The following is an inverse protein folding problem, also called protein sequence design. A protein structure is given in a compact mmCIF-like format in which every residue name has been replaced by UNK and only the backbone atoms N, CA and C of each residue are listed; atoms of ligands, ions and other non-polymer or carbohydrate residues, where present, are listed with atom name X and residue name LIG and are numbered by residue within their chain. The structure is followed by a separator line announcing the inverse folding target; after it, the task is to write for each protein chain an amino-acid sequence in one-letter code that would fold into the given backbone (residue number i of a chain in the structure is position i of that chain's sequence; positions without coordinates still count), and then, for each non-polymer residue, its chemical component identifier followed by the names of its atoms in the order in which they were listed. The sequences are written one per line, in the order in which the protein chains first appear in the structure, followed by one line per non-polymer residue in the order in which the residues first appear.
data_IF_507524463935
#
_entry.id   IF_507524463935
#
_cell.length_a   1.000
_cell.length_b   1.000
_cell.length_c   1.000
_cell.angle_alpha   90.00
_cell.angle_beta   90.00
_cell.angle_gamma   90.00
#
_symmetry.space_group_name_H-M   'P 1'
#
loop_
_entity.id
_entity.type
_entity.pdbx_description
1 polymer ?
#
# COMPACT_ATOMS: atom_id res chain seq x y z
N UNK A 1 -7.65 12.01 35.35
CA UNK A 1 -7.01 11.31 35.81
C UNK A 1 -7.35 9.52 36.10
N UNK A 2 -7.00 8.76 35.08
CA UNK A 2 -6.56 7.39 35.75
C UNK A 2 -5.86 6.75 34.57
N UNK A 3 -4.96 5.93 35.00
CA UNK A 3 -3.87 5.61 34.43
C UNK A 3 -3.84 4.38 33.04
N UNK A 4 -3.80 4.41 31.85
CA UNK A 4 -3.72 3.81 31.02
C UNK A 4 -2.22 2.62 31.01
N UNK A 5 -2.56 1.53 31.80
CA UNK A 5 -1.66 0.15 32.11
C UNK A 5 -1.11 -0.29 30.85
N UNK A 6 0.02 -0.44 30.14
CA UNK A 6 0.46 -1.46 29.22
C UNK A 6 0.43 -2.74 29.38
N UNK A 7 0.45 -3.64 28.80
CA UNK A 7 1.32 -4.75 28.71
C UNK A 7 2.00 -5.11 27.28
N UNK A 8 3.74 -5.21 27.37
CA UNK A 8 4.41 -5.30 25.86
C UNK A 8 4.97 -6.73 25.99
N UNK A 9 5.01 -7.22 25.56
CA UNK A 9 5.89 -8.25 24.97
C UNK A 9 6.60 -9.66 25.42
N UNK A 10 6.31 -10.46 25.38
CA UNK A 10 7.17 -11.72 25.36
C UNK A 10 7.05 -13.23 23.99
N UNK A 11 7.55 -13.09 23.14
CA UNK A 11 7.88 -14.08 22.47
C UNK A 11 8.96 -13.87 21.43
N UNK A 12 10.48 -14.31 21.68
CA UNK A 12 11.48 -14.23 20.84
C UNK A 12 11.65 -12.66 19.73
N UNK A 13 13.02 -12.76 20.71
CA UNK A 13 13.94 -11.19 20.61
C UNK A 13 14.56 -11.20 19.15
N UNK A 14 14.59 -10.59 18.66
CA UNK A 14 15.61 -9.55 17.69
C UNK A 14 14.76 -8.59 17.44
N UNK A 15 15.69 -7.37 17.32
CA UNK A 15 15.14 -5.89 17.16
C UNK A 15 14.22 -5.32 18.44
N UNK A 16 14.89 -4.41 18.90
CA UNK A 16 15.09 -3.50 19.62
C UNK A 16 15.08 -2.01 19.36
N UNK A 17 14.27 -0.87 19.44
CA UNK A 17 13.66 0.00 19.01
C UNK A 17 15.09 0.91 18.24
N UNK A 18 15.91 0.64 17.73
CA UNK A 18 16.89 1.06 17.00
C UNK A 18 16.95 1.32 15.57
N UNK A 19 16.14 0.69 15.42
CA UNK A 19 15.56 -0.10 13.80
C UNK A 19 14.76 0.72 12.69
N UNK A 20 14.59 2.58 13.28
CA UNK A 20 14.15 3.67 12.80
C UNK A 20 15.04 4.58 12.22
N UNK A 21 16.40 4.50 11.90
CA UNK A 21 17.73 5.47 11.69
C UNK A 21 18.13 4.73 10.60
N UNK A 22 17.89 3.79 9.95
CA UNK A 22 18.66 3.58 8.78
C UNK A 22 18.05 3.72 7.55
N UNK A 23 16.65 4.81 7.27
CA UNK A 23 16.53 5.31 5.92
C UNK A 23 16.53 7.01 5.49
N UNK A 24 17.49 7.42 6.42
CA UNK A 24 17.06 8.55 6.29
C UNK A 24 18.95 9.73 6.07
N UNK A 25 19.46 8.36 5.39
CA UNK A 25 21.17 8.86 5.06
C UNK A 25 21.09 8.50 3.57
N UNK A 26 20.67 9.47 2.79
CA UNK A 26 21.05 9.20 1.71
C UNK A 26 20.69 10.41 0.38
N UNK A 27 20.43 11.40 0.45
CA UNK A 27 20.16 12.36 -0.22
C UNK A 27 20.69 13.79 0.56
N UNK A 28 22.81 13.56 0.43
CA UNK A 28 23.58 14.93 0.69
C UNK A 28 24.28 14.18 -0.13
N UNK A 29 24.82 13.99 -1.35
CA UNK A 29 26.15 14.11 -1.87
C UNK A 29 25.83 14.42 -3.57
N UNK A 30 25.21 15.93 -3.64
CA UNK A 30 25.94 15.89 -5.08
C UNK A 30 25.99 17.80 -4.60
N UNK A 31 27.60 18.43 -5.18
CA UNK A 31 27.77 19.58 -4.86
C UNK A 31 28.72 19.68 -3.85
N UNK A 32 30.17 19.29 -4.43
CA UNK A 32 31.49 19.45 -3.36
C UNK A 32 31.96 20.72 -2.57
N UNK A 33 33.20 20.46 -2.20
CA UNK A 33 34.03 21.26 -1.22
C UNK A 33 33.66 21.43 -0.05
N UNK A 34 34.90 20.75 0.69
CA UNK A 34 36.70 20.82 0.48
C UNK A 34 37.02 20.94 1.87
N UNK A 35 38.23 20.57 2.40
CA UNK A 35 38.91 21.32 4.01
C UNK A 35 38.78 19.47 4.88
N UNK A 36 40.35 19.03 4.99
CA UNK A 36 40.88 18.45 5.90
C UNK A 36 40.71 18.18 7.60
N UNK A 37 41.26 17.13 7.90
CA UNK A 37 40.91 16.56 8.80
C UNK A 37 41.31 17.10 10.14
N UNK A 38 41.88 16.65 11.36
CA UNK A 38 42.27 16.09 12.15
C UNK A 38 41.77 14.99 12.99
N UNK A 39 41.96 14.07 13.48
CA UNK A 39 42.15 12.78 14.19
C UNK A 39 41.96 12.91 15.69
N UNK A 40 41.88 11.78 16.83
CA UNK A 40 41.03 11.85 17.72
C UNK A 40 41.50 11.80 19.14
N UNK A 41 40.46 12.81 19.79
CA UNK A 41 40.90 12.88 21.87
C UNK A 41 39.88 11.70 22.22
N UNK A 42 40.76 10.90 22.96
CA UNK A 42 40.41 9.36 23.95
C UNK A 42 39.65 10.30 25.14
N UNK A 43 38.53 9.48 25.91
CA UNK A 43 38.25 9.38 27.38
C UNK A 43 37.14 10.32 27.55
N UNK A 44 35.83 10.05 28.69
CA UNK A 44 35.61 8.90 29.31
C UNK A 44 34.24 8.74 29.98
N UNK A 45 34.32 7.91 30.67
CA UNK A 45 32.98 6.98 30.60
C UNK A 45 32.49 7.55 32.33
N UNK A 46 31.86 8.09 32.29
CA UNK A 46 30.82 8.63 33.72
C UNK A 46 29.35 8.79 33.24
N UNK A 47 29.25 8.01 34.86
CA UNK A 47 27.64 7.82 35.05
C UNK A 47 27.25 9.32 35.61
N UNK A 48 25.60 9.65 35.26
CA UNK A 48 24.97 9.95 36.71
C UNK A 48 23.80 10.62 35.93
N UNK A 49 22.60 10.11 35.85
CA UNK A 49 21.73 10.24 37.04
C UNK A 49 21.07 11.27 36.76
N UNK A 50 19.23 11.50 36.19
CA UNK A 50 18.68 12.54 36.93
C UNK A 50 18.90 13.96 37.14
N UNK A 51 17.98 14.49 36.01
CA UNK A 51 17.45 15.91 36.50
C UNK A 51 16.46 16.03 35.68
N UNK A 52 14.92 15.83 35.89
CA UNK A 52 14.06 16.77 35.14
C UNK A 52 13.82 17.92 34.53
N UNK A 53 13.61 17.66 33.40
CA UNK A 53 12.95 19.59 32.89
C UNK A 53 11.71 19.20 32.14
N UNK A 54 10.37 19.65 32.10
CA UNK A 54 9.00 19.79 31.20
C UNK A 54 9.37 20.81 30.52
N UNK A 55 9.30 19.96 29.17
CA UNK A 55 8.66 21.24 28.00
C UNK A 55 7.60 21.36 27.69
N UNK A 56 6.21 22.67 27.86
CA UNK A 56 5.52 23.14 27.63
C UNK A 56 5.86 23.72 26.21
N UNK A 57 4.85 23.74 25.21
CA UNK A 57 5.16 24.04 23.61
C UNK A 57 5.39 25.15 23.64
N UNK A 58 5.89 25.68 22.52
CA UNK A 58 6.37 27.02 22.29
C UNK A 58 5.29 27.37 21.02
N UNK A 59 4.07 28.18 21.43
CA UNK A 59 3.31 29.15 20.01
C UNK A 59 4.70 30.34 19.62
N UNK A 60 4.59 30.63 18.63
CA UNK A 60 5.00 31.53 18.20
C UNK A 60 4.10 32.46 17.42
N UNK A 61 3.80 33.80 17.96
CA UNK A 61 2.85 34.73 17.72
C UNK A 61 3.79 35.82 17.97
N UNK A 62 4.04 36.73 17.05
CA UNK A 62 4.06 37.85 16.49
C UNK A 62 4.24 38.48 15.50
N UNK A 63 3.96 39.83 15.06
CA UNK A 63 2.96 40.93 15.46
C UNK A 63 2.82 41.70 13.73
N UNK A 64 1.80 42.06 14.08
CA UNK A 64 1.06 43.32 13.43
C UNK A 64 1.91 44.45 13.34
N UNK A 65 2.17 44.95 12.43
CA UNK A 65 2.68 46.53 12.45
C UNK A 65 1.37 47.68 11.81
N UNK A 66 0.75 48.46 12.44
CA UNK A 66 -0.24 48.99 11.76
C UNK A 66 0.35 50.27 12.01
N UNK A 67 -0.11 51.31 10.51
CA UNK A 67 0.15 52.77 10.30
C UNK A 67 -1.20 52.99 9.53
N UNK A 68 -1.53 53.88 9.84
CA UNK A 68 -3.29 53.98 8.81
C UNK A 68 -2.75 55.29 8.09
N UNK A 69 -3.86 55.90 7.57
CA UNK A 69 -4.46 56.95 7.22
C UNK A 69 -6.17 57.09 6.85
N UNK A 70 -6.73 58.34 7.43
CA UNK A 70 -7.82 58.63 7.38
C UNK A 70 -8.74 58.55 6.45
N UNK A 71 -9.94 58.23 6.69
CA UNK A 71 -10.89 59.25 5.37
C UNK A 71 -12.30 58.32 5.65
N UNK A 72 -13.08 59.44 6.33
CA UNK A 72 -14.77 58.61 6.69
C UNK A 72 -15.48 58.78 5.78
N UNK A 73 -16.95 57.89 6.24
CA UNK A 73 -18.40 58.70 5.66
C UNK A 73 -19.42 57.18 7.03
N UNK A 74 -20.26 57.31 7.46
CA UNK A 74 -21.26 56.80 8.35
C UNK A 74 -22.40 57.24 7.71
N UNK A 75 -23.97 57.17 8.09
CA UNK A 75 -23.99 55.35 8.31
C UNK A 75 -24.96 55.11 7.61
N UNK A 76 -25.86 53.68 7.35
CA UNK A 76 -27.15 53.03 7.16
C UNK A 76 -27.30 52.00 7.76
N UNK A 77 -28.26 52.56 8.75
CA UNK A 77 -28.97 51.03 9.75
C UNK A 77 -29.61 50.38 9.19
N UNK A 78 -29.16 49.03 9.14
CA UNK A 78 -30.67 48.05 9.01
C UNK A 78 -30.61 46.62 10.40
N UNK A 79 -31.69 47.40 11.49
CA UNK A 79 -31.54 46.86 12.28
C UNK A 79 -32.17 45.12 12.32
N UNK A 80 -31.98 43.85 11.92
CA UNK A 80 -32.51 43.07 12.33
C UNK A 80 -32.29 41.91 12.63
N UNK A 81 -32.80 41.78 14.39
CA UNK A 81 -32.91 40.56 15.55
C UNK A 81 -31.76 39.92 15.08
N UNK A 82 -31.15 39.55 16.32
CA UNK A 82 -30.46 38.49 17.31
C UNK A 82 -31.30 37.74 17.65
N UNK A 83 -31.28 36.23 16.95
CA UNK A 83 -31.79 34.86 17.47
C UNK A 83 -30.48 34.13 18.11
N UNK A 84 -30.49 34.56 19.36
CA UNK A 84 -29.74 33.48 20.31
C UNK A 84 -29.90 32.28 20.13
N UNK A 85 -29.57 31.90 19.13
CA UNK A 85 -29.63 30.32 19.33
C UNK A 85 -28.81 29.44 20.07
N UNK A 86 -29.17 29.54 21.30
CA UNK A 86 -28.04 28.01 21.80
C UNK A 86 -27.91 27.00 21.76
N UNK A 87 -27.26 26.88 20.69
CA UNK A 87 -26.67 25.50 20.04
C UNK A 87 -25.43 24.82 20.78
N UNK A 88 -26.44 23.99 21.81
CA UNK A 88 -25.46 23.07 22.96
C UNK A 88 -24.83 21.75 21.30
N UNK A 89 -23.58 22.95 21.04
CA UNK A 89 -22.85 22.15 20.01
C UNK A 89 -22.18 20.33 20.71
N UNK A 90 -22.44 19.38 21.08
CA UNK A 90 -22.10 18.24 20.88
C UNK A 90 -21.07 17.92 19.61
N UNK A 91 -19.96 17.78 19.97
CA UNK A 91 -19.20 17.07 18.81
C UNK A 91 -19.52 15.80 18.47
N UNK A 92 -20.75 15.52 17.94
CA UNK A 92 -20.81 14.15 17.33
C UNK A 92 -20.23 14.32 16.39
N UNK A 93 -18.85 13.56 16.09
CA UNK A 93 -18.29 13.47 14.83
C UNK A 93 -19.05 12.22 13.85
N UNK A 94 -19.84 12.91 12.88
CA UNK A 94 -20.24 12.27 11.92
C UNK A 94 -20.17 10.87 11.58
N UNK A 95 -20.28 9.88 11.71
CA UNK A 95 -19.69 8.31 11.09
C UNK A 95 -20.23 8.08 9.59
N UNK A 96 -18.53 7.84 8.65
CA UNK A 96 -19.22 7.92 7.60
C UNK A 96 -19.36 6.86 7.16
N UNK A 97 -20.66 6.42 6.51
CA UNK A 97 -20.67 5.33 5.32
C UNK A 97 -20.16 4.97 3.92
N UNK A 98 -20.21 4.11 3.49
CA UNK A 98 -20.23 3.56 2.01
C UNK A 98 -20.65 4.57 1.23
N UNK A 99 -22.55 5.07 1.60
CA UNK A 99 -22.66 5.88 0.62
C UNK A 99 -22.00 7.42 0.91
N UNK A 100 -21.79 7.65 1.90
CA UNK A 100 -20.77 8.99 1.74
C UNK A 100 -19.15 8.89 0.82
N UNK A 101 -18.59 7.48 0.84
CA UNK A 101 -17.54 7.44 0.31
C UNK A 101 -17.72 7.64 -1.26
N UNK A 102 -19.03 6.67 -1.54
CA UNK A 102 -19.58 7.36 -3.32
C UNK A 102 -20.07 8.66 -3.49
N UNK A 103 -20.53 9.42 -2.53
CA UNK A 103 -21.01 10.79 -2.56
C UNK A 103 -19.38 11.34 -2.79
N UNK A 104 -18.37 11.37 -2.08
CA UNK A 104 -16.87 11.78 -2.28
C UNK A 104 -17.17 11.78 -3.74
N UNK A 105 -16.72 10.68 -4.27
CA UNK A 105 -16.44 10.20 -5.84
C UNK A 105 -17.07 10.66 -6.82
N UNK A 106 -18.76 10.93 -6.56
CA UNK A 106 -19.83 11.25 -7.45
C UNK A 106 -19.68 12.76 -7.56
N UNK A 107 -19.31 13.51 -6.20
CA UNK A 107 -19.72 14.64 -6.87
C UNK A 107 -18.08 15.12 -6.94
N UNK A 108 -16.82 14.65 -7.11
CA UNK A 108 -15.48 15.25 -7.64
C UNK A 108 -14.85 15.30 -6.49
N UNK A 109 -15.24 15.50 -5.45
CA UNK A 109 -14.42 15.75 -3.67
C UNK A 109 -13.23 15.38 -3.70
N UNK A 110 -12.96 13.86 -4.34
CA UNK A 110 -11.88 13.54 -4.21
C UNK A 110 -11.85 12.88 -5.24
N UNK A 111 -10.49 13.41 -5.94
CA UNK A 111 -9.74 13.26 -7.71
C UNK A 111 -8.75 12.52 -7.40
N UNK A 112 -8.10 12.04 -6.62
CA UNK A 112 -6.76 11.86 -6.33
C UNK A 112 -7.01 10.52 -5.28
N UNK A 113 -7.28 9.32 -5.70
CA UNK A 113 -8.10 8.31 -5.08
C UNK A 113 -6.54 6.98 -4.82
N UNK A 114 -6.53 6.76 -3.90
CA UNK A 114 -4.75 5.71 -3.65
C UNK A 114 -6.02 4.66 -3.36
N UNK A 115 -4.95 3.49 -4.08
CA UNK A 115 -5.74 2.27 -3.67
C UNK A 115 -4.73 0.93 -3.35
N UNK A 116 -4.85 1.18 -2.36
CA UNK A 116 -3.88 -0.32 -1.69
C UNK A 116 -4.69 -1.36 -1.98
N UNK A 117 -4.02 -3.13 -2.51
CA UNK A 117 -4.72 -3.82 -2.51
C UNK A 117 -4.01 -5.31 -2.61
N UNK A 118 -4.26 -6.40 -1.82
CA UNK A 118 -3.90 -7.75 -1.84
C UNK A 118 -4.18 -8.67 -2.37
N UNK A 119 -3.81 -10.02 -1.68
CA UNK A 119 -4.25 -11.12 -2.46
C UNK A 119 -5.91 -11.65 -2.49
N UNK A 120 -6.46 -10.71 -1.74
CA UNK A 120 -8.18 -10.75 -1.39
C UNK A 120 -8.86 -10.19 -2.78
N UNK A 121 -8.30 -9.64 -3.61
CA UNK A 121 -8.95 -9.20 -4.85
C UNK A 121 -8.90 -10.21 -5.89
N UNK A 122 -7.64 -10.93 -5.81
CA UNK A 122 -7.29 -11.93 -6.95
C UNK A 122 -8.28 -13.34 -6.59
N UNK A 123 -8.76 -13.81 -5.34
CA UNK A 123 -9.48 -15.21 -5.15
C UNK A 123 -10.85 -14.77 -5.54
N UNK A 124 -11.64 -14.20 -6.61
CA UNK A 124 -12.26 -14.66 -7.05
C UNK A 124 -12.49 -14.72 -8.80
N UNK A 125 -11.07 -14.60 -8.95
CA UNK A 125 -10.24 -14.64 -10.25
C UNK A 125 -9.31 -16.32 -9.74
N UNK A 126 -10.23 -17.09 -9.27
CA UNK A 126 -9.08 -18.57 -8.64
C UNK A 126 -7.78 -18.27 -8.45
N UNK A 127 -7.36 -17.06 -7.91
CA UNK A 127 -5.99 -17.04 -7.25
C UNK A 127 -6.22 -17.22 -5.69
N UNK A 128 -5.69 -18.84 -5.36
CA UNK A 128 -5.83 -18.62 -3.63
C UNK A 128 -4.94 -17.79 -3.70
N UNK A 129 -5.13 -17.07 -1.62
CA UNK A 129 -4.61 -16.22 -1.07
C UNK A 129 -3.74 -17.21 -0.84
N UNK A 130 -2.81 -16.44 0.46
CA UNK A 130 -1.56 -16.88 1.20
C UNK A 130 -1.83 -17.62 2.40
N UNK A 131 -2.82 -17.02 3.12
CA UNK A 131 -3.39 -17.17 4.42
C UNK A 131 -4.35 -17.70 4.81
N UNK A 132 -5.47 -17.57 3.78
CA UNK A 132 -6.67 -18.39 4.31
C UNK A 132 -6.77 -20.07 4.77
N UNK A 133 -7.56 -20.07 5.80
CA UNK A 133 -7.13 -21.63 6.60
C UNK A 133 -7.81 -22.29 5.20
N UNK A 134 -7.18 -23.58 4.83
CA UNK A 134 -7.72 -24.53 4.18
C UNK A 134 -7.85 -24.17 2.39
N UNK A 135 -7.72 -23.35 1.87
CA UNK A 135 -7.67 -22.94 0.62
C UNK A 135 -6.53 -22.06 0.50
N UNK A 136 -6.16 -21.20 1.61
CA UNK A 136 -4.39 -20.67 0.91
C UNK A 136 -3.89 -21.50 1.16
N UNK A 137 -2.66 -20.91 -0.03
CA UNK A 137 -1.24 -21.09 -0.50
C UNK A 137 -0.51 -21.66 -0.43
N UNK A 138 -0.07 -21.60 1.38
CA UNK A 138 0.45 -22.37 2.40
C UNK A 138 -0.23 -23.08 3.25
N UNK A 139 -1.54 -23.67 3.15
CA UNK A 139 -2.07 -24.87 3.50
C UNK A 139 -1.69 -25.99 2.33
N UNK A 140 -1.42 -25.51 1.57
CA UNK A 140 -1.04 -26.66 0.17
C UNK A 140 -0.04 -27.04 -0.40
N UNK A 141 0.90 -26.36 0.66
CA UNK A 141 2.39 -26.50 0.84
C UNK A 141 2.89 -27.45 1.33
N UNK A 142 2.20 -28.36 2.23
CA UNK A 142 2.85 -29.52 2.98
C UNK A 142 3.94 -30.50 2.24
N UNK A 143 3.30 -30.44 0.38
CA UNK A 143 3.95 -31.34 -0.46
C UNK A 143 5.30 -30.99 -1.02
N UNK A 144 5.44 -29.71 -0.31
CA UNK A 144 6.87 -29.13 -0.55
C UNK A 144 7.73 -29.10 0.83
N UNK A 145 8.65 -29.99 0.96
CA UNK A 145 9.79 -30.38 2.02
C UNK A 145 10.11 -28.78 2.82
N UNK A 146 9.58 -28.13 3.23
CA UNK A 146 9.52 -26.60 3.63
C UNK A 146 9.50 -26.80 5.07
N UNK A 147 10.32 -26.03 5.64
CA UNK A 147 10.56 -25.79 7.39
C UNK A 147 9.26 -25.28 7.56
N UNK A 148 9.13 -24.36 6.89
CA UNK A 148 7.22 -23.14 7.21
C UNK A 148 7.36 -22.88 5.82
N UNK A 149 5.73 -22.52 5.59
CA UNK A 149 5.37 -22.18 4.53
C UNK A 149 5.86 -20.97 3.67
N UNK A 150 6.33 -19.98 4.99
CA UNK A 150 6.70 -18.64 4.37
C UNK A 150 8.38 -18.99 3.06
N UNK A 151 8.53 -19.79 3.81
CA UNK A 151 10.14 -20.50 3.61
C UNK A 151 10.68 -20.21 1.71
N UNK A 152 9.29 -20.89 1.47
CA UNK A 152 9.54 -20.58 -0.56
C UNK A 152 9.52 -19.25 -1.26
N UNK A 153 9.52 -18.32 -0.27
CA UNK A 153 9.54 -16.96 -0.56
C UNK A 153 10.26 -16.26 0.22
N UNK A 154 11.63 -17.10 0.96
CA UNK A 154 12.73 -16.47 1.67
C UNK A 154 14.03 -16.53 0.87
N UNK A 155 14.48 -15.20 0.65
CA UNK A 155 15.62 -15.58 -0.40
C UNK A 155 17.20 -16.35 0.33
N UNK A 156 16.87 -16.61 1.40
CA UNK A 156 18.30 -17.66 2.19
C UNK A 156 17.58 -19.26 1.65
N UNK A 157 16.16 -19.24 2.03
CA UNK A 157 16.18 -20.91 1.29
C UNK A 157 16.17 -20.80 -0.46
N UNK A 158 15.36 -19.79 -1.10
CA UNK A 158 15.74 -20.30 -2.47
C UNK A 158 17.41 -20.13 -2.85
N UNK A 159 17.91 -19.57 -2.29
CA UNK A 159 19.37 -19.68 -2.55
C UNK A 159 19.74 -21.10 -2.46
N UNK A 160 19.43 -21.99 -1.16
CA UNK A 160 19.51 -23.30 -1.15
C UNK A 160 19.03 -23.77 -1.75
N UNK A 161 17.65 -23.83 -1.98
CA UNK A 161 17.23 -25.05 -3.17
C UNK A 161 15.56 -23.91 -3.25
N UNK A 162 15.91 -23.49 -4.77
CA UNK A 162 14.95 -22.94 -5.38
C UNK A 162 13.76 -23.51 -6.14
N UNK A 163 13.82 -24.84 -6.06
CA UNK A 163 12.98 -25.81 -6.53
C UNK A 163 12.04 -25.72 -6.28
N UNK A 164 11.31 -26.01 -5.30
CA UNK A 164 9.94 -25.48 -4.61
C UNK A 164 9.45 -24.10 -5.28
N UNK A 165 10.22 -22.89 -4.87
CA UNK A 165 9.51 -21.98 -5.87
C UNK A 165 9.11 -22.03 -7.18
N UNK A 166 10.02 -22.56 -7.73
CA UNK A 166 10.06 -22.53 -9.53
C UNK A 166 8.95 -23.82 -9.84
N UNK A 167 8.35 -25.02 -8.98
CA UNK A 167 7.41 -25.85 -9.14
C UNK A 167 6.24 -24.57 -8.84
N UNK A 168 5.74 -24.26 -8.12
CA UNK A 168 4.91 -23.37 -7.46
C UNK A 168 4.81 -22.41 -8.66
N UNK A 169 5.76 -21.72 -8.93
CA UNK A 169 5.93 -20.80 -10.01
C UNK A 169 5.13 -20.96 -11.48
N UNK A 170 5.61 -22.34 -11.62
CA UNK A 170 5.10 -22.94 -13.02
C UNK A 170 3.52 -22.72 -13.11
N UNK A 171 2.73 -23.81 -11.62
CA UNK A 171 1.52 -23.71 -11.23
C UNK A 171 0.44 -22.84 -11.82
N UNK A 172 0.98 -21.45 -11.30
CA UNK A 172 0.58 -20.24 -10.92
C UNK A 172 0.71 -19.96 -12.43
N UNK A 173 1.88 -19.67 -13.12
CA UNK A 173 1.96 -19.12 -14.91
C UNK A 173 0.74 -19.80 -15.39
N UNK A 174 0.91 -21.19 -15.47
CA UNK A 174 0.03 -22.42 -16.43
C UNK A 174 -1.24 -22.00 -16.23
N UNK A 175 -2.02 -21.49 -15.44
CA UNK A 175 -2.99 -20.86 -14.96
C UNK A 175 -3.22 -19.83 -15.37
N UNK A 176 -4.12 -19.67 -17.27
CA UNK A 176 -4.25 -18.53 -17.42
C UNK A 176 -5.62 -17.57 -16.80
N UNK A 177 -5.21 -16.88 -15.72
CA UNK A 177 -5.58 -16.24 -14.83
C UNK A 177 -7.09 -14.95 -15.27
N UNK A 178 -7.96 -14.74 -15.41
CA UNK A 178 -8.27 -13.35 -15.75
C UNK A 178 -8.82 -11.96 -14.94
N UNK A 179 -8.78 -10.83 -15.25
CA UNK A 179 -8.88 -10.39 -14.12
C UNK A 179 -10.73 -10.58 -14.10
N UNK A 180 -11.11 -10.17 -12.67
CA UNK A 180 -12.68 -10.12 -12.40
C UNK A 180 -13.16 -8.56 -12.09
N UNK A 181 -14.07 -8.33 -11.82
CA UNK A 181 -15.30 -7.04 -11.49
C UNK A 181 -14.45 -5.74 -10.81
N UNK A 182 -13.32 -6.27 -10.06
CA UNK A 182 -12.64 -5.65 -8.92
C UNK A 182 -11.32 -5.13 -9.43
N UNK A 183 -10.94 -5.33 -10.22
CA UNK A 183 -9.91 -4.97 -11.19
C UNK A 183 -10.44 -3.57 -12.47
N UNK A 184 -11.48 -4.34 -12.56
CA UNK A 184 -12.34 -3.39 -13.64
C UNK A 184 -12.76 -2.29 -13.60
N UNK A 185 -13.37 -2.58 -11.90
CA UNK A 185 -13.61 -0.90 -10.95
C UNK A 185 -12.26 -0.38 -11.12
N UNK A 186 -10.97 -0.40 -10.74
CA UNK A 186 -9.46 0.16 -10.57
C UNK A 186 -9.73 0.60 -12.04
N UNK A 187 -9.68 0.06 -12.67
CA UNK A 187 -9.52 -0.01 -14.29
C UNK A 187 -10.55 1.56 -15.07
N UNK A 188 -11.56 1.85 -14.40
CA UNK A 188 -13.02 1.98 -14.87
C UNK A 188 -12.62 3.45 -13.50
N UNK A 189 -12.34 3.76 -12.54
CA UNK A 189 -11.65 4.71 -11.67
C UNK A 189 -10.29 4.96 -12.29
N UNK A 190 -9.27 4.98 -12.77
CA UNK A 190 -8.58 5.04 -13.78
C UNK A 190 -8.68 5.95 -14.90
N UNK A 191 -9.75 5.38 -15.85
CA UNK A 191 -10.64 5.88 -17.05
C UNK A 191 -11.41 7.28 -16.78
N UNK A 192 -12.14 6.92 -15.65
CA UNK A 192 -12.73 8.20 -15.21
C UNK A 192 -11.74 9.68 -14.40
N UNK A 193 -10.16 9.15 -14.74
CA UNK A 193 -9.37 9.86 -14.15
C UNK A 193 -9.30 10.77 -12.57
N UNK A 194 -9.41 9.33 -11.96
CA UNK A 194 -9.68 9.17 -10.47
C UNK A 194 -8.66 8.76 -9.81
N UNK A 195 -8.02 8.23 -10.28
CA UNK A 195 -6.93 6.89 -9.56
C UNK A 195 -5.73 7.71 -9.48
N UNK A 196 -4.72 8.27 -8.89
CA UNK A 196 -3.98 8.46 -8.44
C UNK A 196 -2.66 7.24 -8.69
N UNK A 197 -2.84 6.41 -8.06
CA UNK A 197 -1.90 5.37 -7.81
C UNK A 197 -2.47 4.24 -7.36
N UNK A 198 -2.28 2.93 -8.08
CA UNK A 198 -2.73 1.97 -7.20
C UNK A 198 -1.17 0.84 -6.77
N UNK A 199 -1.21 0.53 -5.37
CA UNK A 199 -0.10 -0.12 -4.98
C UNK A 199 -1.02 -1.43 -4.86
N UNK A 200 0.05 -2.38 -5.54
CA UNK A 200 -0.74 -3.70 -5.29
C UNK A 200 0.60 -4.47 -4.43
N UNK A 201 0.28 -5.39 -3.46
CA UNK A 201 1.24 -6.76 -2.77
C UNK A 201 0.78 -7.63 -3.49
N UNK A 202 0.00 -8.16 -5.07
CA UNK A 202 0.08 -8.82 -5.58
C UNK A 202 1.03 -9.44 -6.54
N UNK A 203 1.35 -10.49 -6.80
CA UNK A 203 2.67 -10.87 -8.30
C UNK A 203 2.00 -11.08 -9.21
N UNK A 204 0.04 -11.60 -9.51
CA UNK A 204 -0.49 -12.48 -10.45
C UNK A 204 -0.63 -11.02 -11.62
N UNK A 205 -0.07 -10.16 -11.51
CA UNK A 205 -0.20 -9.09 -12.54
C UNK A 205 -1.31 -8.70 -13.05
N UNK A 206 -2.61 -9.41 -12.66
CA UNK A 206 -3.81 -9.48 -13.10
C UNK A 206 -4.14 -7.36 -13.09
N UNK A 207 -3.40 -6.68 -12.54
CA UNK A 207 -3.73 -5.27 -12.74
C UNK A 207 -3.50 -4.61 -13.89
N UNK A 208 -1.90 -4.70 -14.55
CA UNK A 208 -2.00 -4.86 -15.75
C UNK A 208 -2.75 -5.33 -17.03
N UNK A 209 -2.95 -6.74 -16.84
CA UNK A 209 -3.89 -7.26 -17.86
C UNK A 209 -5.19 -6.82 -17.46
N UNK A 210 -5.86 -6.06 -16.65
CA UNK A 210 -7.32 -5.01 -16.87
C UNK A 210 -6.67 -4.07 -16.81
N UNK A 211 -5.52 -3.73 -17.61
CA UNK A 211 -4.93 -2.05 -18.48
C UNK A 211 -5.03 -1.05 -17.54
N UNK A 212 -4.66 -1.50 -16.26
CA UNK A 212 -3.95 -0.31 -15.37
C UNK A 212 -2.43 0.29 -16.12
N UNK A 213 -2.30 1.29 -16.31
CA UNK A 213 -0.91 1.81 -17.19
C UNK A 213 -0.04 1.36 -16.21
N UNK A 214 1.42 1.20 -16.56
CA UNK A 214 2.61 1.08 -15.65
C UNK A 214 3.01 2.11 -14.93
N UNK A 215 2.15 3.75 -15.28
CA UNK A 215 2.92 4.55 -14.71
C UNK A 215 1.49 5.08 -13.59
N UNK A 216 0.12 3.97 -13.25
CA UNK A 216 -0.30 4.40 -11.97
C UNK A 216 -0.40 2.92 -10.95
N UNK A 217 0.66 1.95 -11.68
CA UNK A 217 0.48 1.02 -10.96
C UNK A 217 2.13 0.89 -10.11
N UNK A 218 2.31 0.35 -8.95
CA UNK A 218 3.44 -0.02 -7.48
C UNK A 218 2.95 -1.38 -7.87
N UNK A 219 3.67 -2.16 -8.22
CA UNK A 219 3.80 -3.73 -7.59
C UNK A 219 4.93 -3.88 -6.61
N UNK A 220 4.30 -3.34 -5.14
CA UNK A 220 5.13 -3.71 -4.07
C UNK A 220 5.93 -4.55 -4.01
N UNK A 221 5.40 -5.76 -4.20
CA UNK A 221 6.27 -7.16 -3.86
C UNK A 221 7.22 -7.54 -5.39
N UNK A 222 7.13 -7.01 -6.45
CA UNK A 222 7.31 -7.21 -7.91
C UNK A 222 6.53 -7.60 -8.80
N UNK A 223 6.86 -8.71 -9.57
CA UNK A 223 5.95 -9.02 -10.79
C UNK A 223 7.11 -10.16 -11.86
N UNK A 224 6.06 -10.70 -11.93
CA UNK A 224 6.91 -12.40 -13.49
C UNK A 224 6.50 -11.65 -14.72
N UNK A 225 6.89 -10.20 -14.73
CA UNK A 225 7.21 -9.63 -16.16
C UNK A 225 8.11 -9.35 -16.32
N UNK A 226 9.25 -9.30 -15.44
CA UNK A 226 10.86 -9.65 -15.79
C UNK A 226 11.41 -10.44 -14.61
N UNK A 227 13.46 -10.81 -15.03
CA UNK A 227 13.50 -11.18 -14.11
C UNK A 227 15.31 -11.29 -14.00
N UNK A 228 16.21 -11.31 -13.15
CA UNK A 228 17.27 -10.88 -12.97
C UNK A 228 18.36 -11.89 -12.31
N UNK A 229 19.36 -12.23 -12.83
CA UNK A 229 20.09 -13.08 -12.32
C UNK A 229 20.52 -12.64 -11.01
N UNK A 230 20.70 -13.85 -9.97
CA UNK A 230 21.19 -13.76 -8.90
C UNK A 230 22.69 -13.55 -8.51
N UNK A 231 23.18 -13.37 -9.65
CA UNK A 231 24.96 -13.35 -9.35
C UNK A 231 25.22 -12.21 -10.48
N UNK A 232 25.30 -12.15 -11.29
CA UNK A 232 25.39 -11.05 -12.10
C UNK A 232 24.40 -9.75 -12.00
N UNK A 233 23.31 -10.11 -11.79
CA UNK A 233 22.52 -8.89 -12.05
C UNK A 233 21.86 -8.97 -13.59
N UNK A 234 22.47 -9.81 -14.26
CA UNK A 234 21.80 -9.29 -15.98
C UNK A 234 20.26 -9.37 -15.95
N UNK A 235 19.68 -8.56 -16.83
CA UNK A 235 17.66 -8.68 -16.70
C UNK A 235 17.80 -10.38 -17.66
N UNK A 236 17.06 -10.86 -17.60
CA UNK A 236 16.17 -11.59 -18.17
C UNK A 236 14.95 -11.41 -18.67
N UNK A 237 14.07 -12.23 -19.90
CA UNK A 237 12.63 -11.89 -20.19
C UNK A 237 12.06 -12.75 -20.09
N UNK A 238 11.35 -12.73 -19.26
CA UNK A 238 10.06 -13.83 -18.52
C UNK A 238 10.03 -14.68 -19.82
N UNK A 239 9.90 -14.55 -21.10
CA UNK A 239 9.69 -15.71 -21.72
C UNK A 239 10.84 -16.55 -21.86
N UNK A 240 11.94 -16.03 -21.68
CA UNK A 240 13.42 -17.19 -21.48
C UNK A 240 13.17 -17.82 -20.35
N UNK A 241 12.64 -17.44 -19.28
CA UNK A 241 12.43 -17.77 -17.69
C UNK A 241 11.46 -19.29 -18.04
N UNK A 242 9.65 -18.44 -18.91
CA UNK A 242 9.17 -19.36 -18.71
C UNK A 242 8.91 -20.77 -19.39
N UNK A 243 10.49 -20.81 -20.85
CA UNK A 243 10.57 -21.73 -21.46
C UNK A 243 11.08 -22.76 -20.75
N UNK A 244 12.20 -22.51 -19.88
CA UNK A 244 12.69 -23.80 -18.28
C UNK A 244 11.99 -24.00 -17.15
N UNK A 245 11.46 -22.79 -16.85
CA UNK A 245 10.74 -23.38 -15.55
C UNK A 245 9.16 -24.29 -16.07
N UNK A 246 8.47 -24.25 -17.46
CA UNK A 246 7.61 -24.83 -18.10
C UNK A 246 7.79 -26.67 -18.25
N UNK A 247 9.40 -26.66 -18.83
CA UNK A 247 9.99 -28.30 -18.48
C UNK A 247 10.79 -28.59 -17.16
N UNK A 248 10.48 -27.85 -16.67
CA UNK A 248 10.91 -28.12 -14.76
C UNK A 248 12.34 -28.14 -14.61
N UNK A 249 12.89 -27.57 -15.27
CA UNK A 249 14.31 -26.81 -15.14
C UNK A 249 14.10 -25.87 -14.63
N UNK A 250 15.43 -25.60 -13.20
CA UNK A 250 15.59 -24.07 -13.01
C UNK A 250 16.79 -23.01 -14.17
N UNK A 251 15.73 -21.97 -14.33
CA UNK A 251 16.21 -21.14 -15.30
C UNK A 251 17.75 -20.60 -14.70
N UNK A 252 18.66 -20.70 -15.40
CA UNK A 252 20.32 -20.89 -15.29
C UNK A 252 20.53 -19.39 -16.82
N UNK A 253 21.33 -18.55 -15.92
CA UNK A 253 21.91 -17.21 -16.72
C UNK A 253 23.06 -17.58 -17.66
N UNK A 254 22.58 -17.22 -18.99
CA UNK A 254 23.53 -17.93 -20.03
C UNK A 254 25.40 -17.18 -19.98
N UNK A 255 25.49 -16.75 -18.89
CA UNK A 255 27.07 -16.18 -19.13
C UNK A 255 27.38 -16.42 -17.36
N UNK A 256 26.81 -16.51 -16.30
CA UNK A 256 27.68 -16.92 -15.19
C UNK A 256 27.36 -18.44 -14.44
N UNK A 257 25.75 -18.95 -15.17
CA UNK A 257 25.80 -19.92 -14.45
C UNK A 257 24.20 -19.58 -13.19
N UNK A 258 25.03 -18.90 -12.94
CA UNK A 258 23.87 -18.28 -11.76
C UNK A 258 22.05 -18.23 -12.10
N UNK A 259 21.45 -18.60 -10.62
CA UNK A 259 20.12 -19.11 -10.96
C UNK A 259 19.07 -17.56 -11.65
N UNK A 260 18.26 -17.66 -12.38
CA UNK A 260 17.38 -16.21 -12.57
C UNK A 260 16.44 -16.26 -12.19
N UNK A 261 16.19 -15.58 -11.43
CA UNK A 261 14.72 -15.44 -10.52
C UNK A 261 13.87 -14.25 -10.87
N UNK A 262 12.54 -14.63 -11.20
CA UNK A 262 11.92 -13.46 -11.46
C UNK A 262 12.25 -12.27 -10.35
N UNK A 263 11.84 -11.08 -10.94
CA UNK A 263 11.41 -9.92 -10.47
C UNK A 263 10.66 -9.49 -9.31
N UNK A 264 10.32 -10.87 -8.53
CA UNK A 264 9.12 -10.98 -7.18
C UNK A 264 9.77 -10.63 -5.88
N UNK A 265 9.44 -9.39 -4.91
CA UNK A 265 10.66 -9.09 -3.73
C UNK A 265 10.28 -10.78 -3.11
N UNK A 266 11.45 -11.24 -2.17
CA UNK A 266 11.46 -12.48 -1.33
C UNK A 266 11.67 -11.81 -0.13
N UNK A 267 11.18 -12.17 0.92
CA UNK A 267 11.34 -11.98 2.73
C UNK A 267 13.27 -11.52 2.45
N UNK A 268 13.56 -10.86 2.89
CA UNK A 268 15.25 -10.45 2.96
C UNK A 268 15.41 -9.21 1.70
N UNK A 269 14.61 -9.35 1.00
CA UNK A 269 15.16 -8.44 -0.55
C UNK A 269 14.37 -6.88 -0.08
N UNK A 270 14.98 -6.09 -0.86
CA UNK A 270 14.91 -4.61 -0.71
C UNK A 270 13.18 -4.40 -1.82
N UNK A 271 12.55 -3.27 -1.42
CA UNK A 271 11.43 -2.91 -2.06
C UNK A 271 11.87 -2.51 -3.64
N UNK A 272 10.83 -2.52 -4.59
CA UNK A 272 11.58 -1.80 -5.88
C UNK A 272 11.42 -0.71 -5.73
N UNK A 273 12.35 0.09 -6.54
CA UNK A 273 12.67 1.63 -6.56
C UNK A 273 11.22 2.40 -6.20
N UNK A 274 10.54 2.03 -7.47
CA UNK A 274 9.11 2.34 -7.68
C UNK A 274 8.22 2.08 -6.23
N UNK A 275 8.63 1.58 -5.56
CA UNK A 275 8.09 1.77 -3.87
C UNK A 275 7.96 2.86 -3.42
N UNK A 276 8.71 3.87 -3.63
CA UNK A 276 9.41 5.14 -3.02
C UNK A 276 8.30 6.51 -3.40
N UNK A 277 7.64 6.29 -4.29
CA UNK A 277 6.95 6.92 -4.77
C UNK A 277 5.66 7.14 -3.97
N UNK A 278 5.50 6.11 -2.55
CA UNK A 278 4.63 6.91 -2.06
C UNK A 278 5.00 7.76 -0.82
N UNK A 279 6.14 8.40 -0.82
CA UNK A 279 6.56 9.89 0.02
C UNK A 279 5.76 10.38 -1.15
N UNK A 280 5.44 10.78 -2.51
CA UNK A 280 4.64 11.67 -3.16
C UNK A 280 3.60 11.48 -2.78
N UNK A 281 3.37 10.32 -2.94
CA UNK A 281 1.97 9.61 -3.34
C UNK A 281 0.63 10.11 -2.35
N UNK A 282 1.16 9.68 -1.06
CA UNK A 282 -0.07 9.20 0.06
C UNK A 282 0.01 11.01 1.00
N UNK A 283 0.72 11.80 1.01
CA UNK A 283 0.55 13.47 1.16
C UNK A 283 -0.59 14.24 0.58
N UNK A 284 -0.35 13.57 -0.90
CA UNK A 284 -1.38 14.39 -1.78
C UNK A 284 -2.94 13.34 -2.08
N UNK A 285 -2.87 12.29 -1.50
CA UNK A 285 -4.34 11.21 -1.38
C UNK A 285 -5.50 12.47 -0.89
N UNK A 286 -6.40 12.18 -1.52
CA UNK A 286 -7.66 12.63 -0.71
C UNK A 286 -9.12 11.25 -1.00
N UNK A 287 -8.73 10.29 -0.92
CA UNK A 287 -9.20 9.06 -0.34
C UNK A 287 -8.48 8.24 -0.54
N UNK A 288 -8.05 7.09 0.78
CA UNK A 288 -7.50 5.93 0.31
C UNK A 288 -8.66 4.75 0.36
N UNK A 289 -8.43 3.98 -0.75
CA UNK A 289 -9.24 2.92 -0.58
C UNK A 289 -8.08 1.62 -0.46
N UNK A 290 -8.76 0.65 0.86
CA UNK A 290 -7.70 -0.83 0.83
C UNK A 290 -9.03 -2.19 0.45
N UNK A 291 -8.34 -2.85 -0.20
CA UNK A 291 -9.42 -3.73 -0.89
C UNK A 291 -7.77 -5.35 -0.74
N UNK A 292 -9.10 -6.10 0.28
CA UNK A 292 -8.55 -7.66 -0.06
C UNK A 292 -7.23 -7.99 0.45
N UNK A 293 -6.32 -7.45 1.89
CA UNK A 293 -5.38 -7.65 2.40
C UNK A 293 -5.37 -7.20 3.77
N UNK A 294 -4.59 -8.32 4.45
CA UNK A 294 -4.62 -8.37 6.12
C UNK A 294 -3.90 -7.34 6.74
N UNK A 295 -3.08 -6.11 5.54
CA UNK A 295 -2.28 -5.44 6.15
C UNK A 295 -1.29 -6.14 7.40
N UNK A 296 -0.75 -6.92 7.25
CA UNK A 296 0.44 -8.31 7.96
C UNK A 296 1.50 -7.61 7.54
N UNK A 297 2.08 -7.58 6.39
CA UNK A 297 3.26 -7.19 5.91
C UNK A 297 3.80 -6.21 5.82
N UNK A 298 5.07 -5.78 6.00
CA UNK A 298 5.65 -4.54 6.45
C UNK A 298 6.52 -4.41 4.83
N UNK A 299 6.86 -2.99 4.51
CA UNK A 299 6.14 -1.72 5.07
C UNK A 299 4.85 -1.25 4.54
N UNK A 300 4.30 -2.33 3.80
CA UNK A 300 3.07 -2.14 2.90
C UNK A 300 1.84 -1.65 4.11
N UNK A 301 1.91 -2.56 5.61
CA UNK A 301 0.63 -2.23 6.16
C UNK A 301 0.85 -0.80 6.67
N UNK A 302 1.73 -0.31 7.14
CA UNK A 302 2.15 0.96 7.39
C UNK A 302 1.89 2.20 6.63
N UNK A 303 1.52 1.67 5.55
CA UNK A 303 0.91 3.12 4.15
C UNK A 303 0.03 3.17 4.67
N UNK A 304 -1.03 2.34 5.23
CA UNK A 304 -2.28 2.69 5.55
C UNK A 304 -2.67 3.85 6.51
N UNK A 305 -1.50 4.26 7.08
CA UNK A 305 -1.32 5.58 7.57
C UNK A 305 -0.76 6.69 7.58
N UNK A 306 -0.16 6.80 6.20
CA UNK A 306 0.58 7.52 5.31
C UNK A 306 -0.57 8.68 5.37
N UNK A 307 -1.20 8.41 4.50
CA UNK A 307 -2.43 9.35 4.45
C UNK A 307 -2.88 10.57 5.29
N UNK A 308 -2.90 11.79 5.38
CA UNK A 308 -3.25 12.86 6.32
C UNK A 308 -4.62 12.23 7.14
N UNK A 309 -4.63 12.74 8.10
CA UNK A 309 -5.29 12.47 9.39
C UNK A 309 -6.97 13.15 8.89
N UNK A 310 -7.33 13.89 7.89
CA UNK A 310 -8.55 14.07 7.16
C UNK A 310 -8.80 13.77 6.07
N UNK A 311 -8.01 12.75 5.92
CA UNK A 311 -8.61 11.63 4.44
C UNK A 311 -9.42 10.63 4.88
N UNK A 312 -10.52 10.35 5.00
CA UNK A 312 -11.24 8.96 4.46
C UNK A 312 -10.57 7.98 4.07
N UNK A 313 -10.61 6.93 4.45
CA UNK A 313 -10.15 5.44 4.32
C UNK A 313 -10.97 4.39 4.22
N UNK A 314 -11.60 3.68 3.33
CA UNK A 314 -11.99 2.61 2.99
C UNK A 314 -11.69 1.19 3.26
N UNK A 315 -12.35 0.51 3.94
CA UNK A 315 -11.68 -0.87 3.91
C UNK A 315 -12.75 -1.49 3.44
N UNK A 316 -12.29 -2.54 2.26
CA UNK A 316 -13.50 -3.37 2.11
C UNK A 316 -12.64 -4.58 1.70
N UNK A 317 -12.97 -5.32 2.61
CA UNK A 317 -11.79 -6.59 3.38
C UNK A 317 -13.20 -7.50 4.20
N UNK A 318 -12.91 -8.78 4.10
CA UNK A 318 -13.84 -10.29 4.80
C UNK A 318 -13.41 -9.54 6.29
N UNK A 319 -12.46 -9.00 7.02
CA UNK A 319 -11.89 -9.05 7.97
C UNK A 319 -11.44 -7.65 8.56
N UNK A 320 -11.85 -6.87 9.66
CA UNK A 320 -11.43 -5.98 10.01
C UNK A 320 -9.90 -6.12 10.23
N UNK A 321 -8.96 -5.43 9.93
CA UNK A 321 -7.65 -5.51 9.72
C UNK A 321 -6.97 -4.18 9.93
N UNK A 322 -5.58 -4.84 10.37
CA UNK A 322 -4.78 -3.16 10.46
C UNK A 322 -4.82 -2.17 11.26
N UNK A 323 -4.46 -1.43 11.20
CA UNK A 323 -5.11 0.01 11.81
C UNK A 323 -6.25 0.56 12.03
N UNK A 324 -6.93 -0.26 11.04
CA UNK A 324 -8.84 0.21 11.61
C UNK A 324 -8.99 -0.71 11.89
N UNK A 325 -8.89 -2.27 12.84
CA UNK A 325 -8.57 -2.96 14.00
C UNK A 325 -8.01 -2.08 15.55
N UNK A 326 -6.99 -1.86 15.43
CA UNK A 326 -6.63 -1.31 16.65
C UNK A 326 -6.16 0.31 16.66
N UNK A 327 -5.87 1.60 15.76
CA UNK A 327 -5.89 2.60 15.73
C UNK A 327 -6.95 3.06 14.54
N UNK A 328 -8.67 2.97 14.77
CA UNK A 328 -9.42 3.87 14.04
C UNK A 328 -9.64 5.25 14.00
N UNK A 329 -9.08 5.87 12.82
CA UNK A 329 -9.30 7.26 12.75
C UNK A 329 -11.06 7.31 12.72
N UNK A 330 -11.33 8.67 12.54
CA UNK A 330 -12.41 8.80 13.15
C UNK A 330 -13.38 9.36 11.58
N UNK A 331 -12.68 9.17 10.19
CA UNK A 331 -13.10 9.09 8.96
C UNK A 331 -12.88 7.56 8.18
N UNK A 332 -12.91 6.41 8.82
CA UNK A 332 -13.11 5.70 8.73
C UNK A 332 -13.99 4.75 8.17
N UNK A 333 -13.71 3.93 6.95
CA UNK A 333 -15.05 3.25 6.88
C UNK A 333 -14.69 2.10 6.51
N UNK A 334 -15.14 1.01 7.13
CA UNK A 334 -15.25 -0.14 7.52
C UNK A 334 -16.30 -1.14 6.45
N UNK A 335 -16.10 -1.78 5.43
CA UNK A 335 -17.62 -2.28 4.70
C UNK A 335 -16.67 -4.31 4.55
N UNK A 336 -17.38 -4.83 5.76
CA UNK A 336 -17.07 -6.41 6.12
C UNK A 336 -17.89 -6.93 4.56
N UNK A 337 -17.59 -8.09 4.87
CA UNK A 337 -18.04 -9.10 3.61
C UNK A 337 -17.33 -9.62 2.84
N UNK A 338 -17.99 -10.21 1.62
CA UNK A 338 -17.53 -11.00 0.12
C UNK A 338 -16.68 -9.41 -0.61
N UNK A 339 -16.05 -9.06 -1.10
CA UNK A 339 -14.99 -8.10 -1.81
C UNK A 339 -15.85 -7.86 -2.50
N UNK A 340 -16.59 -8.81 -3.99
CA UNK A 340 -17.16 -8.19 -5.14
C UNK A 340 -18.18 -8.03 -5.14
N UNK A 341 -19.09 -8.61 -3.97
CA UNK A 341 -20.43 -8.52 -3.45
C UNK A 341 -20.06 -6.23 -2.78
N UNK A 342 -19.10 -6.48 -2.11
CA UNK A 342 -19.30 -4.70 -1.73
C UNK A 342 -18.57 -3.64 -2.49
N UNK A 343 -17.91 -4.02 -3.66
CA UNK A 343 -17.25 -3.55 -4.76
C UNK A 343 -18.80 -3.15 -5.77
N UNK A 344 -19.43 -4.21 -5.47
CA UNK A 344 -20.59 -4.66 -6.64
C UNK A 344 -21.54 -3.30 -6.37
N UNK A 345 -21.85 -3.15 -4.27
CA UNK A 345 -22.86 -2.36 -4.04
C UNK A 345 -21.91 -0.69 -4.06
N UNK A 346 -20.00 -0.72 -4.30
CA UNK A 346 -19.99 0.97 -4.24
C UNK A 346 -20.24 1.35 -5.98
N UNK A 347 -20.40 0.28 -6.87
CA UNK A 347 -20.14 0.80 -8.08
C UNK A 347 -21.53 1.03 -7.95
N UNK A 348 -22.83 0.40 -7.97
CA UNK A 348 -23.82 0.71 -7.61
C UNK A 348 -24.10 2.33 -7.29
N UNK A 349 -23.60 2.37 -5.80
CA UNK A 349 -23.67 3.95 -5.34
C UNK A 349 -23.32 4.87 -5.98
N UNK A 350 -22.24 4.38 -7.22
CA UNK A 350 -21.50 5.64 -8.35
C UNK A 350 -22.38 5.81 -9.13
N UNK A 351 -23.35 4.72 -9.71
CA UNK A 351 -24.31 4.95 -10.58
C UNK A 351 -23.21 4.33 -11.89
N UNK A 352 -22.08 3.65 -11.75
CA UNK A 352 -21.01 3.32 -12.54
C UNK A 352 -21.73 1.67 -13.34
N UNK A 353 -22.94 1.14 -13.10
CA UNK A 353 -22.95 -0.51 -13.26
C UNK A 353 -22.90 -0.74 -14.66
N UNK A 354 -23.50 0.35 -15.49
CA UNK A 354 -23.75 -0.29 -16.98
C UNK A 354 -22.26 -0.08 -17.45
N UNK A 355 -21.59 1.00 -17.42
CA UNK A 355 -20.53 1.60 -17.71
C UNK A 355 -19.14 0.30 -17.10
N UNK A 356 -19.18 -0.39 -16.13
CA UNK A 356 -18.12 -1.19 -15.85
C UNK A 356 -18.99 -2.51 -16.65
N UNK A 357 -19.89 -2.70 -16.89
CA UNK A 357 -20.51 -4.20 -17.51
C UNK A 357 -20.01 -4.39 -18.91
N UNK A 358 -19.83 -3.13 -19.57
CA UNK A 358 -19.73 -2.66 -20.74
C UNK A 358 -17.94 -2.97 -21.09
N UNK A 359 -17.13 -2.15 -19.89
CA UNK A 359 -15.68 -2.37 -19.95
C UNK A 359 -15.70 -4.10 -20.05
N UNK A 360 -16.17 -4.83 -19.10
CA UNK A 360 -15.68 -6.06 -18.52
C UNK A 360 -16.08 -6.83 -19.93
N UNK A 361 -17.39 -6.86 -20.61
CA UNK A 361 -17.70 -7.31 -21.94
C UNK A 361 -16.67 -7.21 -22.73
N UNK A 362 -16.52 -5.72 -23.42
CA UNK A 362 -14.98 -5.73 -24.02
C UNK A 362 -13.73 -6.03 -24.20
N UNK A 363 -13.37 -6.23 -22.83
CA UNK A 363 -12.15 -6.49 -22.24
C UNK A 363 -11.71 -7.98 -22.45
N UNK A 364 -13.26 -8.98 -22.24
CA UNK A 364 -13.36 -10.15 -21.80
C UNK A 364 -13.26 -10.90 -23.30
N UNK A 365 -13.89 -10.09 -24.29
CA UNK A 365 -13.84 -10.26 -25.78
C UNK A 365 -12.68 -10.29 -26.24
N UNK A 366 -11.90 -8.94 -26.17
CA UNK A 366 -10.34 -8.93 -25.95
C UNK A 366 -9.11 -9.77 -25.82
N UNK A 367 -9.49 -9.96 -24.67
CA UNK A 367 -8.85 -11.56 -24.06
C UNK A 367 -9.23 -12.84 -24.84
N UNK A 368 -10.24 -13.00 -25.38
CA UNK A 368 -11.16 -14.17 -26.12
C UNK A 368 -10.19 -14.58 -27.69
N UNK A 369 -10.36 -12.87 -27.46
CA UNK A 369 -9.74 -12.80 -28.80
C UNK A 369 -8.05 -12.91 -29.56
N UNK A 370 -7.24 -12.76 -28.33
CA UNK A 370 -5.73 -13.35 -28.29
C UNK A 370 -5.39 -14.32 -27.88
N UNK A 371 -6.16 -15.20 -27.42
CA UNK A 371 -6.41 -16.79 -26.78
C UNK A 371 -6.48 -17.51 -28.28
N UNK A 372 -7.11 -16.78 -29.41
CA UNK A 372 -7.68 -17.77 -30.44
C UNK A 372 -6.33 -17.62 -31.85
#
# INVERSE_FOLDING_TARGET
MTRCARPALAALGLWGPAGWRSLYTGVRDVLGEGHQRPSPGRMDMGAASLWGVRKAPCAVELAVLNSGITGGRRPISFSTRTSSIFGSGGDHKKKLFLQDIAELIRARACQRVLVMVGAGISTPSGIPDFRSPGSGLYSNLQQYDLPYPEAVFELAFFSHNPKPFFTLAKELYLKKYRPNIIHYFLRLLHDKGLLLRLYTQNIDGLERVSGIPASKLVEAHGSFASATCTVCRRPSSAKDIWADVSMDKIPRCPVCTGVVKPDIVFFGETLPQRFLLHVLDFPMADLLLILGTSLEVEPFASLSEAVRSSVPRLLINRDVVGPFAWCPRSRDVVQLGDVVHSVERLVELLGWREELQDLIQQETEKLDGRDG
#
